data_IF_971438496698
#
_entry.id   IF_971438496698
#
_cell.length_a   1.000
_cell.length_b   1.000
_cell.length_c   1.000
_cell.angle_alpha   90.00
_cell.angle_beta   90.00
_cell.angle_gamma   90.00
#
_symmetry.space_group_name_H-M   'P 1'
#
loop_
_entity.id
_entity.type
_entity.pdbx_description
1 polymer ?
#
# COMPACT_ATOMS: atom_id res chain seq x y z
N UNK A 1 -8.07 -14.54 -4.39
CA UNK A 1 -9.30 -13.77 -3.63
C UNK A 1 -9.31 -14.00 -2.31
N UNK A 2 -9.41 -12.81 -2.12
CA UNK A 2 -9.62 -11.94 -0.54
C UNK A 2 -10.38 -12.37 0.16
N UNK A 3 -11.99 -12.35 0.01
CA UNK A 3 -13.18 -13.15 0.15
C UNK A 3 -13.54 -13.22 0.01
N UNK A 4 -15.04 -14.38 0.01
CA UNK A 4 -16.29 -13.79 -0.34
C UNK A 4 -17.87 -13.60 0.17
N UNK A 5 -18.24 -12.66 -0.62
CA UNK A 5 -19.52 -12.35 0.56
C UNK A 5 -21.04 -12.39 -0.01
N UNK A 6 -22.02 -12.46 0.10
CA UNK A 6 -23.30 -12.70 -0.57
C UNK A 6 -23.30 -10.99 -1.61
N UNK A 7 -23.90 -11.35 -2.46
CA UNK A 7 -23.97 -9.95 -3.57
C UNK A 7 -24.43 -8.97 -2.92
N UNK A 8 -25.40 -8.94 -1.89
CA UNK A 8 -26.56 -7.60 -1.47
C UNK A 8 -24.77 -7.22 -0.26
N UNK A 9 -23.69 -8.09 0.29
CA UNK A 9 -22.87 -7.25 0.35
C UNK A 9 -21.38 -6.74 -0.25
N UNK A 10 -21.33 -7.21 -1.19
CA UNK A 10 -20.43 -6.68 -2.12
C UNK A 10 -19.89 -5.48 -2.51
N UNK A 11 -20.84 -4.29 -2.28
CA UNK A 11 -20.61 -2.73 -2.41
C UNK A 11 -20.00 -2.66 -1.14
N UNK A 12 -20.93 -2.81 0.21
CA UNK A 12 -19.71 -2.67 2.00
C UNK A 12 -18.69 -3.46 1.74
N UNK A 13 -18.03 -4.36 1.22
CA UNK A 13 -17.05 -5.12 1.27
C UNK A 13 -16.01 -4.48 0.18
N UNK A 14 -16.68 -4.14 -0.93
CA UNK A 14 -15.56 -2.90 -1.47
C UNK A 14 -15.37 -2.02 -0.91
N UNK A 15 -16.35 -1.20 0.00
CA UNK A 15 -15.89 0.02 0.11
C UNK A 15 -15.10 0.23 1.31
N UNK A 16 -15.50 -0.96 2.09
CA UNK A 16 -14.48 -1.35 3.14
C UNK A 16 -13.02 -1.65 2.45
N UNK A 17 -12.79 -2.10 1.57
CA UNK A 17 -11.02 -2.55 1.18
C UNK A 17 -10.93 -1.39 0.70
N UNK A 18 -11.53 -0.71 -0.47
CA UNK A 18 -11.64 0.15 -0.66
C UNK A 18 -10.85 1.88 0.13
N UNK A 19 -11.75 1.97 1.44
CA UNK A 19 -11.33 2.97 2.26
C UNK A 19 -9.58 2.41 3.10
N UNK A 20 -9.57 1.13 3.75
CA UNK A 20 -8.05 0.42 3.80
C UNK A 20 -7.11 0.74 2.95
N UNK A 21 -7.53 0.59 1.93
CA UNK A 21 -6.21 0.97 1.16
C UNK A 21 -6.13 1.96 0.58
N UNK A 22 -6.63 3.20 0.62
CA UNK A 22 -7.10 4.99 0.75
C UNK A 22 -6.25 5.35 2.07
N UNK A 23 -6.20 4.49 3.41
CA UNK A 23 -5.48 4.87 4.31
C UNK A 23 -4.30 4.62 4.25
N UNK A 24 -3.30 4.11 3.42
CA UNK A 24 -2.14 3.75 3.14
C UNK A 24 -1.10 4.58 2.52
N UNK A 25 0.29 4.46 2.63
CA UNK A 25 1.05 5.79 2.05
C UNK A 25 0.84 5.12 0.48
N UNK A 26 0.79 6.03 -0.31
CA UNK A 26 0.57 5.73 -1.68
C UNK A 26 1.78 5.66 -2.33
N UNK A 27 2.86 5.98 -2.04
CA UNK A 27 4.19 5.88 -2.64
C UNK A 27 4.87 4.59 -3.04
N UNK A 28 4.78 4.25 -1.27
CA UNK A 28 4.69 3.10 -0.67
C UNK A 28 3.80 1.58 -1.54
N UNK A 29 2.68 1.94 -1.17
CA UNK A 29 1.96 1.02 -1.90
C UNK A 29 1.94 0.87 -3.51
N UNK A 30 2.41 1.61 -4.07
CA UNK A 30 2.66 1.35 -5.71
C UNK A 30 4.38 1.05 -5.78
N UNK A 31 4.94 1.54 -5.09
CA UNK A 31 6.33 0.42 -5.43
C UNK A 31 6.44 -0.75 -5.11
N UNK A 32 5.81 -1.11 -3.91
CA UNK A 32 5.73 -2.51 -3.47
C UNK A 32 4.74 -3.87 -4.58
N UNK A 33 3.62 -3.19 -4.92
CA UNK A 33 2.51 -3.71 -5.53
C UNK A 33 2.95 -3.69 -7.15
N UNK A 34 4.38 -3.02 -7.33
CA UNK A 34 4.75 -2.84 -8.83
C UNK A 34 6.00 -4.34 -8.57
N UNK A 35 6.59 -4.01 -7.43
CA UNK A 35 7.61 -5.44 -7.22
C UNK A 35 6.63 -6.72 -7.21
N UNK A 36 6.15 -6.84 -6.43
CA UNK A 36 5.05 -8.01 -6.41
C UNK A 36 4.90 -8.72 -8.07
N UNK A 37 3.93 -7.79 -8.98
CA UNK A 37 4.03 -7.94 -10.22
C UNK A 37 4.98 -8.47 -10.95
N UNK A 38 6.45 -7.97 -10.85
CA UNK A 38 7.41 -8.11 -11.66
C UNK A 38 7.79 -9.47 -11.26
N UNK A 39 8.10 -9.61 -9.88
CA UNK A 39 7.92 -11.08 -9.49
C UNK A 39 7.46 -12.34 -10.07
N UNK A 40 5.90 -12.27 -10.19
CA UNK A 40 5.00 -12.90 -10.58
C UNK A 40 5.12 -13.09 -12.11
N UNK A 41 5.70 -11.84 -12.57
CA UNK A 41 5.68 -12.41 -14.45
C UNK A 41 7.57 -12.81 -14.62
N UNK A 42 8.26 -13.06 -13.24
CA UNK A 42 9.81 -13.16 -13.63
C UNK A 42 10.58 -12.32 -14.50
N UNK A 43 10.34 -11.08 -14.08
CA UNK A 43 10.81 -9.94 -15.07
C UNK A 43 11.20 -8.96 -13.66
N UNK A 44 11.51 -9.48 -12.54
CA UNK A 44 11.74 -8.32 -11.44
C UNK A 44 13.26 -7.32 -11.78
N UNK A 45 13.50 -6.30 -11.86
CA UNK A 45 14.85 -5.66 -12.01
C UNK A 45 14.81 -5.27 -10.33
N UNK A 46 15.63 -5.62 -9.86
CA UNK A 46 16.60 -6.15 -8.17
C UNK A 46 16.74 -4.47 -7.83
N UNK A 47 17.57 -4.27 -9.01
CA UNK A 47 18.01 -2.72 -8.79
C UNK A 47 17.06 -1.49 -8.47
N UNK A 48 16.32 -1.60 -9.61
CA UNK A 48 14.78 -0.78 -9.73
C UNK A 48 13.66 -0.75 -8.36
N UNK A 49 13.83 -2.44 -7.90
CA UNK A 49 12.99 -2.58 -6.69
C UNK A 49 13.70 -1.98 -5.83
N UNK A 50 14.74 -2.37 -5.24
CA UNK A 50 15.63 -1.37 -3.81
C UNK A 50 15.65 -0.48 -4.15
N UNK A 51 15.36 0.50 -4.83
CA UNK A 51 15.58 2.07 -5.15
C UNK A 51 13.87 2.32 -4.55
N UNK A 52 13.15 1.50 -5.43
CA UNK A 52 11.66 1.70 -4.99
C UNK A 52 11.40 1.64 -3.35
N UNK A 53 12.11 0.98 -2.69
CA UNK A 53 12.44 1.19 -1.44
C UNK A 53 12.86 2.10 -0.73
N UNK A 54 13.57 2.56 -1.13
CA UNK A 54 15.02 3.41 -1.02
C UNK A 54 13.99 4.78 -1.03
N UNK A 55 13.58 5.34 -1.74
CA UNK A 55 12.41 6.18 -2.18
C UNK A 55 11.09 6.00 -1.06
N UNK A 56 10.91 4.94 -0.66
CA UNK A 56 9.65 5.27 0.37
C UNK A 56 10.18 5.63 1.45
N UNK A 57 11.01 5.56 1.52
CA UNK A 57 12.04 5.34 3.18
C UNK A 57 12.76 6.99 3.29
N UNK A 58 12.44 7.54 2.28
CA UNK A 58 13.03 9.37 2.49
C UNK A 58 11.79 9.88 2.26
N UNK A 59 10.65 9.79 2.12
CA UNK A 59 9.90 11.06 2.15
C UNK A 59 9.01 11.33 3.07
N UNK A 60 7.84 12.14 2.50
CA UNK A 60 6.94 12.87 3.49
C UNK A 60 6.42 11.43 4.27
N UNK A 61 5.75 11.05 3.32
CA UNK A 61 5.03 9.48 3.85
C UNK A 61 5.27 8.92 5.05
N UNK A 62 6.61 8.67 4.76
CA UNK A 62 7.14 7.41 6.29
C UNK A 62 7.24 8.51 7.40
N UNK A 63 7.56 9.60 7.08
CA UNK A 63 7.59 10.95 8.11
C UNK A 63 6.63 10.77 9.05
N UNK A 64 5.12 11.21 7.77
CA UNK A 64 4.03 11.07 8.47
C UNK A 64 3.45 9.53 9.38
N UNK A 65 3.63 8.58 8.63
CA UNK A 65 3.53 7.30 9.36
C UNK A 65 3.75 7.29 10.79
N UNK A 66 5.36 7.51 10.87
CA UNK A 66 6.21 7.56 12.43
C UNK A 66 5.79 8.46 13.09
N UNK A 67 4.92 9.90 12.67
CA UNK A 67 4.99 10.99 13.36
C UNK A 67 3.35 10.28 14.02
N UNK A 68 2.18 9.93 12.75
CA UNK A 68 0.90 9.52 13.86
C UNK A 68 1.25 8.22 15.05
N UNK A 69 2.09 7.54 14.04
CA UNK A 69 2.06 6.76 15.09
C UNK A 69 2.51 6.79 16.65
N UNK A 70 3.67 8.02 16.66
CA UNK A 70 3.98 8.07 18.11
C UNK A 70 2.59 9.19 18.68
N UNK A 71 2.26 9.87 17.83
CA UNK A 71 0.88 10.66 18.20
C UNK A 71 -0.76 9.84 18.47
N UNK A 72 -0.01 8.63 18.22
CA UNK A 72 -1.80 7.38 18.59
C UNK A 72 -2.88 7.95 17.60
N UNK A 73 -2.37 8.65 16.97
CA UNK A 73 -3.27 8.78 15.31
C UNK A 73 -3.83 8.37 13.92
N UNK A 74 -4.82 8.19 13.50
CA UNK A 74 -4.29 7.95 11.93
C UNK A 74 -3.53 8.43 11.47
N UNK A 75 -2.73 8.34 10.06
CA UNK A 75 -1.90 9.21 9.26
C UNK A 75 -2.99 9.96 8.58
N UNK A 76 -2.04 10.76 7.53
CA UNK A 76 -2.85 11.47 6.34
C UNK A 76 -1.63 11.66 5.45
N UNK A 77 -1.50 10.49 4.20
CA UNK A 77 -1.29 10.47 3.23
C UNK A 77 -1.37 10.95 2.41
#
# INVERSE_FOLDING_TARGET
LTAMVPEEALDEEVDRLAAILAGNAPVAMRGMKRTINEIARGKLDEAAADQRARDSMRGAEIKEGVKAFAEKRPPRF
#
